data_IF_950889317594
#
_entry.id   IF_950889317594
#
_cell.length_a   1.000
_cell.length_b   1.000
_cell.length_c   1.000
_cell.angle_alpha   90.00
_cell.angle_beta   90.00
_cell.angle_gamma   90.00
#
_symmetry.space_group_name_H-M   'P 1'
#
loop_
_entity.id
_entity.type
_entity.pdbx_description
1 polymer ?
#
# COMPACT_ATOMS: atom_id res chain seq x y z
N UNK A 1 2.52 -22.24 28.91
CA UNK A 1 3.10 -21.44 28.35
C UNK A 1 1.85 -20.24 27.19
N UNK A 2 1.77 -19.11 28.30
CA UNK A 2 0.70 -18.12 27.68
C UNK A 2 1.35 -17.42 26.68
N UNK A 3 0.87 -17.08 25.45
CA UNK A 3 1.15 -15.56 24.51
C UNK A 3 0.85 -14.46 25.35
N UNK A 4 1.88 -13.66 24.81
CA UNK A 4 1.97 -12.50 25.64
C UNK A 4 0.60 -11.81 24.98
N UNK A 5 0.09 -10.95 26.07
CA UNK A 5 -1.16 -10.45 25.24
C UNK A 5 -0.53 -8.81 24.17
N UNK A 6 -0.98 -9.40 23.25
CA UNK A 6 -0.75 -7.80 21.73
C UNK A 6 0.71 -8.30 21.78
N UNK A 7 1.13 -9.06 20.91
CA UNK A 7 2.15 -8.26 19.54
C UNK A 7 1.53 -7.50 18.74
N UNK A 8 2.25 -6.06 18.86
CA UNK A 8 1.63 -5.21 18.14
C UNK A 8 1.46 -5.44 16.41
N UNK A 9 0.04 -5.55 16.60
CA UNK A 9 -0.63 -5.39 15.25
C UNK A 9 0.55 -4.82 14.64
N UNK A 10 0.80 -5.47 13.52
CA UNK A 10 1.32 -4.35 12.30
C UNK A 10 0.83 -3.76 11.55
N UNK A 11 1.08 -2.39 11.52
CA UNK A 11 0.32 -1.67 10.76
C UNK A 11 -0.56 -1.76 9.35
N UNK A 12 -1.90 -1.65 9.70
CA UNK A 12 -2.79 -2.72 8.95
C UNK A 12 -2.32 -3.05 7.89
N UNK A 13 -1.48 -4.01 6.85
CA UNK A 13 -2.07 -4.03 5.79
C UNK A 13 -3.27 -4.30 5.04
N UNK A 14 -2.99 -3.44 3.92
CA UNK A 14 -3.84 -3.49 2.36
C UNK A 14 -3.70 -4.97 1.68
N UNK A 15 -4.93 -5.67 1.69
CA UNK A 15 -4.77 -7.51 1.45
C UNK A 15 -5.33 -7.22 0.33
N UNK A 16 -6.19 -6.11 -0.23
CA UNK A 16 -6.71 -5.80 -1.29
C UNK A 16 -5.96 -5.04 -2.17
N UNK A 17 -5.61 -5.82 -3.38
CA UNK A 17 -5.07 -5.31 -4.76
C UNK A 17 -5.78 -3.74 -4.75
N UNK A 18 -4.89 -2.55 -5.39
CA UNK A 18 -5.21 -1.51 -6.33
C UNK A 18 -5.00 -2.14 -7.75
N UNK A 19 -6.15 -1.82 -8.59
CA UNK A 19 -5.91 -1.81 -10.04
C UNK A 19 -6.34 0.11 -11.23
N UNK A 20 -5.60 0.41 -11.34
CA UNK A 20 -5.95 1.49 -12.01
C UNK A 20 -5.79 1.59 -13.52
N UNK A 21 -6.41 2.38 -14.65
CA UNK A 21 -6.17 2.42 -15.55
C UNK A 21 -5.30 3.57 -15.57
N UNK A 22 -4.34 3.23 -15.93
CA UNK A 22 -2.94 4.92 -16.85
C UNK A 22 -3.47 5.39 -18.39
N UNK A 23 -3.28 6.43 -18.12
CA UNK A 23 -3.40 7.30 -19.35
C UNK A 23 -2.59 8.65 -18.98
N UNK A 24 -2.99 9.74 -20.26
CA UNK A 24 -1.69 10.89 -20.12
C UNK A 24 -1.45 12.09 -18.64
N UNK A 25 -2.53 11.16 -17.74
CA UNK A 25 -2.36 12.09 -16.27
C UNK A 25 -0.81 11.11 -15.64
N UNK A 26 -0.94 10.16 -15.65
CA UNK A 26 -0.11 9.40 -15.18
C UNK A 26 0.87 9.35 -16.24
N UNK A 27 1.06 9.48 -17.20
CA UNK A 27 2.18 9.61 -17.92
C UNK A 27 3.15 11.13 -18.09
N UNK A 28 3.45 11.18 -16.41
CA UNK A 28 4.46 12.58 -16.33
C UNK A 28 5.72 11.64 -15.32
N UNK A 29 6.95 12.43 -15.78
CA UNK A 29 7.76 11.82 -14.62
C UNK A 29 7.70 12.28 -13.83
N UNK A 30 7.69 10.90 -12.57
CA UNK A 30 7.36 11.17 -10.99
C UNK A 30 6.33 10.82 -10.52
N UNK A 31 5.10 10.83 -11.64
CA UNK A 31 4.04 10.63 -11.10
C UNK A 31 3.58 9.06 -10.72
N UNK A 32 3.95 8.16 -11.60
CA UNK A 32 3.73 6.37 -11.05
C UNK A 32 4.62 6.41 -9.39
N UNK A 33 5.84 7.16 -9.51
CA UNK A 33 6.66 6.91 -8.08
C UNK A 33 5.75 7.46 -6.82
N UNK A 34 4.94 8.73 -7.02
CA UNK A 34 3.77 9.44 -6.64
C UNK A 34 2.87 8.33 -6.10
N UNK A 35 2.29 7.66 -7.03
CA UNK A 35 1.20 6.76 -6.82
C UNK A 35 1.34 5.25 -6.02
N UNK A 36 2.75 5.33 -5.90
CA UNK A 36 3.25 3.70 -5.18
C UNK A 36 3.90 3.90 -3.68
N UNK A 37 4.04 5.60 -3.12
CA UNK A 37 4.13 5.71 -2.11
C UNK A 37 2.91 5.90 -0.49
#
# INVERSE_FOLDING_TARGET
MTLPPHAPIHDPVRRTKIVATLGPASDREGVLEQMIA
#
